data_IF_694026163370
#
_entry.id   IF_694026163370
#
_cell.length_a   1.000
_cell.length_b   1.000
_cell.length_c   1.000
_cell.angle_alpha   90.00
_cell.angle_beta   90.00
_cell.angle_gamma   90.00
#
_symmetry.space_group_name_H-M   'P 1'
#
loop_
_entity.id
_entity.type
_entity.pdbx_description
1 polymer ?
#
# COMPACT_ATOMS: atom_id res chain seq x y z
N UNK A 1 9.99 0.83 18.18
CA UNK A 1 10.01 0.95 16.70
C UNK A 1 9.78 1.92 16.11
N UNK A 2 9.90 2.80 15.08
CA UNK A 2 9.18 3.96 14.40
C UNK A 2 8.85 3.22 13.57
N UNK A 3 7.77 4.13 13.10
CA UNK A 3 6.79 3.76 11.78
C UNK A 3 6.52 4.93 10.98
N UNK A 4 5.99 5.03 10.42
CA UNK A 4 5.68 6.35 9.43
C UNK A 4 4.73 5.79 8.15
N UNK A 5 3.53 6.44 8.18
CA UNK A 5 2.52 6.26 7.13
C UNK A 5 2.23 7.64 5.95
N UNK A 6 2.76 7.43 5.11
CA UNK A 6 2.33 7.98 4.01
C UNK A 6 1.14 7.65 2.85
N UNK A 7 -0.21 8.23 3.28
CA UNK A 7 -1.22 8.27 2.20
C UNK A 7 -1.25 9.65 1.03
N UNK A 8 -2.20 9.56 0.47
CA UNK A 8 -2.41 10.95 -0.55
C UNK A 8 -2.91 12.30 0.19
N UNK A 9 -3.67 11.75 1.25
CA UNK A 9 -4.76 12.61 1.92
C UNK A 9 -3.92 12.84 2.98
N UNK A 10 -3.65 11.95 4.05
CA UNK A 10 -3.11 12.09 5.08
C UNK A 10 -1.50 11.07 5.47
N UNK A 11 -0.82 11.71 6.59
CA UNK A 11 0.50 10.89 7.17
C UNK A 11 0.26 11.19 8.17
N UNK A 12 1.74 10.39 8.84
CA UNK A 12 1.63 10.62 10.02
C UNK A 12 2.86 9.57 10.51
N UNK A 13 3.58 9.53 11.84
CA UNK A 13 4.59 8.97 12.48
C UNK A 13 3.87 7.94 13.70
N UNK A 14 4.21 7.02 14.11
CA UNK A 14 4.30 6.46 15.50
C UNK A 14 5.83 5.95 16.29
N UNK A 15 5.39 5.76 17.49
CA UNK A 15 6.56 4.75 18.10
C UNK A 15 5.76 3.86 19.18
N UNK A 16 7.12 2.42 18.98
CA UNK A 16 6.23 1.36 19.57
C UNK A 16 4.50 1.21 19.25
N UNK A 17 3.65 1.56 18.37
CA UNK A 17 2.55 1.47 18.32
C UNK A 17 1.38 2.68 18.62
N UNK A 18 2.12 3.68 18.84
CA UNK A 18 1.23 4.70 19.56
C UNK A 18 1.64 5.77 18.81
N UNK A 19 0.69 6.59 18.13
CA UNK A 19 0.48 7.69 16.95
C UNK A 19 1.03 8.77 17.90
N UNK A 20 2.35 9.84 17.62
CA UNK A 20 3.37 10.77 18.16
C UNK A 20 2.85 12.09 17.17
N UNK A 21 2.53 11.84 16.08
CA UNK A 21 1.78 12.53 15.08
C UNK A 21 1.20 12.14 13.86
N UNK A 22 -0.17 13.15 13.71
CA UNK A 22 -1.29 12.80 12.44
C UNK A 22 -1.63 14.11 11.58
N UNK A 23 -1.59 14.07 10.26
CA UNK A 23 -2.22 15.36 9.78
C UNK A 23 -2.67 14.92 8.47
N UNK A 24 -3.56 15.80 7.90
CA UNK A 24 -4.23 16.06 6.33
C UNK A 24 -2.94 16.60 5.30
N UNK A 25 -2.80 16.21 3.85
CA UNK A 25 -1.63 17.33 3.48
C UNK A 25 -2.12 16.97 2.31
N UNK A 26 -1.55 17.73 1.08
CA UNK A 26 -1.84 18.10 0.01
C UNK A 26 -0.96 17.43 -1.10
N UNK A 27 0.52 17.01 -0.20
CA UNK A 27 1.66 16.27 -0.99
C UNK A 27 2.41 15.23 -0.28
N UNK A 28 2.44 13.91 -0.29
CA UNK A 28 3.14 13.32 0.02
C UNK A 28 4.41 13.10 0.57
N UNK A 29 5.02 14.23 -0.48
CA UNK A 29 6.68 14.13 -0.42
C UNK A 29 6.67 15.01 0.74
N UNK A 30 6.18 16.32 0.73
CA UNK A 30 6.42 17.59 1.25
C UNK A 30 5.83 17.00 2.98
N UNK A 31 4.95 15.92 3.05
CA UNK A 31 4.50 15.32 4.43
C UNK A 31 6.17 14.33 4.98
N UNK A 32 5.64 13.51 3.83
CA UNK A 32 7.37 12.10 3.85
C UNK A 32 8.51 13.39 4.93
N UNK A 33 9.24 14.54 4.08
CA UNK A 33 9.96 15.65 4.84
C UNK A 33 9.62 15.77 6.20
N UNK A 34 8.94 16.33 5.82
CA UNK A 34 8.29 17.00 7.53
C UNK A 34 8.43 15.87 8.61
N UNK A 35 8.17 14.89 8.04
CA UNK A 35 7.75 13.80 9.35
C UNK A 35 9.37 12.97 9.84
N UNK A 36 9.96 13.27 8.88
CA UNK A 36 11.30 12.47 8.96
C UNK A 36 12.07 13.63 9.92
N UNK A 37 11.92 14.82 9.58
CA UNK A 37 12.86 16.10 10.18
C UNK A 37 12.25 15.82 11.53
N UNK A 38 10.98 15.70 11.99
CA UNK A 38 10.09 15.67 13.09
C UNK A 38 10.97 14.22 14.14
N UNK A 39 10.85 13.43 13.34
CA UNK A 39 11.66 12.20 13.55
C UNK A 39 12.79 12.19 14.12
N UNK A 40 13.81 13.03 13.05
CA UNK A 40 15.37 12.84 13.52
C UNK A 40 15.69 14.16 14.57
N UNK A 41 14.57 14.81 14.64
CA UNK A 41 14.88 16.24 15.79
C UNK A 41 14.79 15.18 17.01
N UNK A 42 13.73 14.34 16.93
CA UNK A 42 13.23 13.46 18.66
C UNK A 42 14.32 12.69 18.91
N UNK A 43 14.90 12.12 17.73
CA UNK A 43 15.37 10.36 17.73
C UNK A 43 16.55 10.05 17.50
N UNK A 44 17.03 10.80 16.89
CA UNK A 44 18.74 11.12 15.79
C UNK A 44 19.29 11.99 17.29
N UNK A 45 20.60 10.70 17.71
CA UNK A 45 21.71 11.40 18.70
C UNK A 45 22.59 11.56 17.96
N UNK A 46 23.50 12.55 18.31
CA UNK A 46 24.73 13.05 17.59
C UNK A 46 25.32 11.68 16.72
N UNK A 47 25.18 10.88 16.85
CA UNK A 47 25.88 9.85 16.21
C UNK A 47 25.25 8.29 15.66
N UNK A 48 23.88 8.20 16.32
CA UNK A 48 23.03 7.19 16.03
C UNK A 48 21.69 8.40 15.03
N UNK A 49 21.64 7.09 13.45
CA UNK A 49 20.23 7.52 13.29
C UNK A 49 19.02 6.87 13.77
N UNK A 50 17.94 8.01 13.55
CA UNK A 50 16.99 7.18 13.49
C UNK A 50 16.16 6.02 12.50
N UNK A 51 16.05 4.75 13.18
CA UNK A 51 15.78 3.66 12.27
C UNK A 51 14.08 3.34 12.33
N UNK A 52 13.38 3.97 11.20
CA UNK A 52 11.74 3.87 10.61
C UNK A 52 11.80 3.08 9.52
N UNK A 53 10.34 2.19 9.97
CA UNK A 53 9.54 1.44 8.40
C UNK A 53 8.51 2.86 8.05
N UNK A 54 8.84 2.70 6.50
CA UNK A 54 7.72 3.46 6.11
C UNK A 54 6.43 3.18 5.43
N UNK A 55 4.97 3.15 5.27
CA UNK A 55 4.46 2.45 5.28
C UNK A 55 3.90 3.40 3.92
N UNK A 56 3.56 2.88 2.93
CA UNK A 56 2.73 4.14 1.97
C UNK A 56 1.11 3.55 1.39
N UNK A 57 0.18 4.48 1.24
CA UNK A 57 -1.06 4.25 1.19
C UNK A 57 -0.97 3.33 -0.53
N UNK A 58 -2.16 2.72 -1.16
CA UNK A 58 -2.05 2.41 -2.03
C UNK A 58 -2.77 2.88 -3.15
N UNK A 59 -3.04 4.64 -2.72
CA UNK A 59 -3.07 5.82 -3.23
C UNK A 59 -1.83 6.62 -3.89
N UNK A 60 -0.51 6.15 -3.39
CA UNK A 60 0.77 6.40 -3.59
C UNK A 60 1.86 5.59 -4.16
N UNK A 61 1.46 4.38 -3.27
CA UNK A 61 2.22 3.31 -4.02
C UNK A 61 1.06 2.44 -4.74
N UNK A 62 1.31 2.42 -6.09
CA UNK A 62 0.13 1.66 -6.88
C UNK A 62 0.73 0.27 -7.38
N UNK A 63 -0.31 -1.18 -6.74
CA UNK A 63 0.13 -2.19 -7.95
C UNK A 63 -0.31 -2.12 -9.46
N UNK A 64 0.16 -2.55 -10.21
CA UNK A 64 0.34 -2.94 -11.41
C UNK A 64 0.83 -4.23 -11.96
N UNK A 65 -0.04 -4.86 -13.53
CA UNK A 65 0.52 -6.27 -13.73
C UNK A 65 1.60 -5.59 -14.62
N UNK A 66 2.87 -5.53 -14.46
CA UNK A 66 3.84 -6.18 -15.51
C UNK A 66 3.70 -7.64 -16.06
N UNK A 67 2.97 -7.91 -17.49
CA UNK A 67 2.49 -8.94 -18.19
C UNK A 67 4.39 -9.50 -18.90
N UNK A 68 4.69 -10.44 -19.22
CA UNK A 68 4.99 -11.28 -20.27
C UNK A 68 5.55 -10.77 -21.77
N UNK A 69 6.33 -9.77 -21.69
CA UNK A 69 6.98 -9.32 -23.30
C UNK A 69 7.70 -10.19 -24.38
N UNK A 70 7.18 -10.57 -25.44
CA UNK A 70 7.73 -11.52 -26.51
C UNK A 70 8.97 -10.38 -26.42
N UNK A 71 10.15 -11.56 -26.19
CA UNK A 71 11.35 -11.25 -27.09
C UNK A 71 11.98 -10.43 -25.87
N UNK A 72 12.14 -10.04 -24.24
CA UNK A 72 12.11 -9.70 -23.63
C UNK A 72 13.62 -10.32 -23.21
N UNK A 73 14.94 -9.58 -23.23
CA UNK A 73 15.70 -10.84 -22.36
C UNK A 73 16.74 -10.18 -21.24
N UNK A 74 16.45 -8.90 -21.09
CA UNK A 74 17.25 -8.49 -19.78
C UNK A 74 15.88 -7.99 -18.77
N UNK A 75 17.01 -7.92 -17.27
CA UNK A 75 16.07 -7.26 -16.60
C UNK A 75 15.47 -5.59 -17.02
N UNK A 76 16.86 -4.34 -17.49
CA UNK A 76 17.11 -3.83 -18.26
C UNK A 76 15.42 -3.68 -19.03
N UNK A 77 15.48 -4.30 -19.76
CA UNK A 77 13.74 -4.25 -20.73
C UNK A 77 12.56 -3.90 -19.82
N UNK A 78 12.87 -5.31 -19.16
CA UNK A 78 11.55 -5.62 -18.17
C UNK A 78 11.25 -4.11 -17.59
N UNK A 79 12.15 -3.52 -16.58
CA UNK A 79 12.03 -2.01 -16.12
C UNK A 79 11.92 -1.17 -17.24
N UNK A 80 12.25 -0.89 -18.27
CA UNK A 80 12.43 0.09 -19.22
C UNK A 80 10.18 -0.28 -19.51
N UNK A 81 10.16 -1.47 -19.80
CA UNK A 81 8.63 -1.37 -20.38
C UNK A 81 8.14 -1.38 -19.58
N UNK A 82 8.10 -1.57 -18.13
CA UNK A 82 7.20 -1.34 -16.44
C UNK A 82 7.06 -0.14 -16.59
N UNK A 83 8.46 1.10 -16.39
CA UNK A 83 8.22 2.31 -16.29
C UNK A 83 7.61 2.84 -17.60
N UNK A 84 6.88 2.51 -18.82
CA UNK A 84 6.20 2.86 -19.91
C UNK A 84 5.04 3.05 -19.75
N UNK A 85 5.09 1.35 -18.96
CA UNK A 85 3.18 0.75 -19.11
C UNK A 85 2.59 1.67 -17.56
N UNK A 86 3.27 1.74 -16.76
CA UNK A 86 3.24 2.08 -15.33
C UNK A 86 2.02 3.41 -15.23
N UNK A 87 2.08 4.39 -15.92
CA UNK A 87 1.15 5.56 -15.82
C UNK A 87 -0.42 5.09 -16.55
N UNK A 88 -0.12 4.51 -17.55
CA UNK A 88 -1.56 4.10 -17.96
C UNK A 88 -2.36 2.57 -17.23
N UNK A 89 -1.79 2.02 -16.80
CA UNK A 89 -1.97 0.93 -15.45
C UNK A 89 -2.39 1.26 -14.66
N UNK A 90 -1.66 2.18 -13.95
CA UNK A 90 -1.87 3.05 -12.49
C UNK A 90 -2.82 4.19 -12.44
N UNK A 91 -2.89 5.03 -13.84
CA UNK A 91 -3.82 6.32 -13.50
C UNK A 91 -2.49 6.97 -12.66
N UNK A 92 -1.48 7.01 -12.60
CA UNK A 92 0.09 8.20 -12.31
C UNK A 92 -0.08 9.40 -13.03
N UNK A 93 -0.65 10.25 -13.15
CA UNK A 93 -0.16 11.43 -13.95
C UNK A 93 1.52 11.77 -14.05
N UNK A 94 2.14 11.94 -14.41
CA UNK A 94 3.38 12.34 -14.50
C UNK A 94 4.67 10.98 -14.83
N UNK A 95 5.76 11.49 -14.38
CA UNK A 95 6.80 10.59 -14.36
C UNK A 95 6.75 9.78 -12.97
N UNK A 96 7.12 8.21 -13.26
CA UNK A 96 6.62 7.65 -12.35
C UNK A 96 7.96 6.44 -11.88
N UNK A 97 8.54 6.23 -10.75
CA UNK A 97 9.52 5.11 -10.30
C UNK A 97 8.54 4.01 -10.05
N UNK A 98 9.26 3.09 -10.76
CA UNK A 98 8.63 1.58 -11.01
C UNK A 98 9.29 0.49 -9.93
N UNK A 99 8.59 -0.50 -9.12
CA UNK A 99 9.86 -1.26 -8.75
C UNK A 99 9.04 -2.98 -9.02
N UNK A 100 10.10 -3.70 -9.69
CA UNK A 100 9.23 -5.33 -10.02
C UNK A 100 9.68 -5.81 -8.68
N UNK A 101 8.78 -7.14 -8.31
CA UNK A 101 9.24 -7.64 -7.39
C UNK A 101 9.96 -8.76 -7.92
N UNK A 102 9.43 -9.10 -9.51
CA UNK A 102 9.72 -10.60 -9.89
C UNK A 102 10.60 -10.41 -11.23
N UNK A 103 10.68 -11.37 -11.84
CA UNK A 103 11.43 -10.85 -13.53
C UNK A 103 9.62 -11.66 -14.26
N UNK A 104 9.64 -10.87 -15.03
CA UNK A 104 7.75 -11.42 -16.14
C UNK A 104 8.47 -12.28 -16.75
N UNK A 105 8.56 -13.32 -16.82
CA UNK A 105 8.95 -14.07 -17.49
C UNK A 105 8.12 -14.95 -18.28
N UNK A 106 7.31 -16.23 -18.47
CA UNK A 106 5.92 -16.40 -18.46
C UNK A 106 4.76 -16.01 -18.26
N UNK A 107 4.95 -15.63 -17.17
CA UNK A 107 3.76 -15.03 -16.45
C UNK A 107 3.65 -13.66 -15.63
N UNK A 108 2.86 -13.05 -15.76
CA UNK A 108 2.98 -11.41 -15.18
C UNK A 108 3.16 -11.74 -13.59
N UNK A 109 4.24 -10.16 -13.36
CA UNK A 109 4.82 -9.98 -12.22
C UNK A 109 3.92 -8.71 -11.55
N UNK A 110 3.50 -8.83 -10.34
CA UNK A 110 3.15 -7.53 -9.65
C UNK A 110 4.63 -6.55 -9.83
N UNK A 111 4.04 -5.22 -10.03
CA UNK A 111 4.98 -3.79 -9.85
C UNK A 111 4.47 -2.97 -8.94
N UNK A 112 5.21 -2.31 -8.62
CA UNK A 112 4.87 -1.10 -7.88
C UNK A 112 5.02 0.31 -8.71
N UNK A 113 4.24 1.02 -8.96
CA UNK A 113 4.62 2.81 -9.05
C UNK A 113 4.28 3.89 -8.24
N UNK A 114 4.93 4.43 -8.08
CA UNK A 114 4.82 5.42 -7.22
C UNK A 114 5.70 6.82 -7.74
N UNK A 115 4.84 7.66 -7.58
CA UNK A 115 5.66 9.27 -8.37
C UNK A 115 6.93 9.52 -8.04
N UNK A 116 7.27 10.52 -9.27
CA UNK A 116 8.97 10.05 -8.92
C UNK A 116 9.56 11.38 -7.99
N UNK A 117 8.43 12.30 -7.54
CA UNK A 117 9.16 13.31 -6.28
C UNK A 117 8.43 12.76 -5.57
N UNK A 118 7.44 11.97 -5.25
CA UNK A 118 7.78 11.12 -3.67
C UNK A 118 8.68 9.95 -3.61
N UNK A 119 9.82 9.42 -4.62
CA UNK A 119 10.21 8.35 -4.76
C UNK A 119 11.53 9.26 -4.37
N UNK A 120 11.63 10.51 -5.14
CA UNK A 120 13.30 11.48 -4.97
C UNK A 120 12.97 12.05 -3.10
N UNK A 121 11.87 12.25 -2.19
CA UNK A 121 11.96 12.22 -1.45
C UNK A 121 12.08 11.70 -0.74
N UNK A 122 11.88 10.34 -0.44
CA UNK A 122 12.06 8.82 0.01
C UNK A 122 14.15 9.28 0.19
N UNK A 123 14.55 8.89 -1.47
CA UNK A 123 15.62 8.88 -1.18
C UNK A 123 16.49 10.41 -0.42
N UNK A 124 16.25 11.53 -0.60
CA UNK A 124 16.41 12.40 -0.25
C UNK A 124 16.51 12.53 1.81
N UNK A 125 15.87 11.85 2.37
CA UNK A 125 15.78 11.70 3.17
C UNK A 125 16.79 10.51 3.89
N UNK A 126 16.77 9.53 3.22
CA UNK A 126 17.64 8.66 3.37
C UNK A 126 19.12 9.12 3.30
N UNK A 127 19.62 10.13 2.39
CA UNK A 127 20.51 10.71 2.06
C UNK A 127 20.76 11.92 3.69
N UNK A 128 19.96 12.45 4.01
CA UNK A 128 20.01 13.15 4.55
C UNK A 128 20.34 12.97 6.63
N UNK A 129 20.98 11.69 6.47
CA UNK A 129 21.45 11.16 7.60
C UNK A 129 21.15 10.63 8.60
N UNK A 130 19.44 11.75 8.75
CA UNK A 130 19.09 11.56 10.05
C UNK A 130 18.22 10.26 10.51
N UNK A 131 17.43 10.03 9.16
CA UNK A 131 16.77 9.14 9.33
C UNK A 131 16.90 7.80 8.17
N UNK A 132 17.13 6.64 8.90
CA UNK A 132 17.33 5.61 8.13
C UNK A 132 16.09 4.24 7.82
N UNK A 133 15.87 4.40 6.44
CA UNK A 133 14.52 3.24 6.22
C UNK A 133 15.13 1.91 6.33
N UNK A 134 14.31 1.30 7.48
CA UNK A 134 14.54 -0.23 7.52
C UNK A 134 13.96 -0.82 6.45
N UNK A 135 12.53 -0.77 5.69
CA UNK A 135 11.77 -1.35 5.16
C UNK A 135 11.13 0.05 4.71
N UNK A 136 10.79 0.43 3.29
CA UNK A 136 9.68 1.12 2.45
C UNK A 136 8.54 0.30 1.96
N UNK A 137 7.34 -0.21 1.96
CA UNK A 137 6.68 -1.13 1.60
C UNK A 137 5.45 -0.78 1.09
N UNK A 138 4.13 -0.70 0.24
CA UNK A 138 2.94 -0.36 0.25
C UNK A 138 2.04 -1.14 1.08
N UNK A 139 1.17 -0.83 2.01
CA UNK A 139 0.13 -1.32 3.07
C UNK A 139 -0.18 -3.02 2.04
N UNK A 140 -0.79 -2.84 1.37
CA UNK A 140 -1.26 -3.92 0.46
C UNK A 140 -0.68 -4.89 0.29
N UNK A 141 1.04 -4.69 -0.04
CA UNK A 141 1.69 -5.52 -0.13
C UNK A 141 1.76 -6.30 0.62
N UNK A 142 2.33 -5.32 2.19
CA UNK A 142 1.99 -6.80 3.76
C UNK A 142 0.67 -7.09 3.80
N UNK A 143 -0.28 -6.33 3.40
CA UNK A 143 -1.90 -7.24 4.11
C UNK A 143 -2.32 -8.47 3.14
N UNK A 144 -1.17 -8.52 1.67
CA UNK A 144 -0.83 -9.95 0.88
C UNK A 144 -0.48 -10.65 1.71
N UNK A 145 1.02 -10.30 1.86
CA UNK A 145 1.91 -11.48 2.43
C UNK A 145 1.70 -11.72 4.13
N UNK A 146 0.28 -11.36 4.93
CA UNK A 146 -0.07 -11.28 6.30
C UNK A 146 -0.89 -12.31 5.99
N UNK A 147 -1.88 -12.58 4.56
CA UNK A 147 -3.20 -13.08 3.92
C UNK A 147 -2.45 -14.45 3.84
N UNK A 148 -1.32 -14.60 2.65
CA UNK A 148 -0.76 -15.82 1.91
C UNK A 148 0.26 -16.67 3.02
N UNK A 149 0.18 -15.75 4.23
CA UNK A 149 0.94 -16.59 5.20
C UNK A 149 -0.10 -17.32 6.04
N UNK A 150 -1.33 -16.75 6.10
CA UNK A 150 -2.33 -17.41 7.12
C UNK A 150 -2.88 -18.61 6.10
N UNK A 151 -3.62 -18.22 4.66
CA UNK A 151 -4.11 -18.87 3.63
C UNK A 151 -3.71 -18.96 2.61
N UNK A 152 -2.54 -19.48 1.89
CA UNK A 152 -2.26 -19.68 0.48
C UNK A 152 -2.86 -20.04 -0.40
N UNK A 153 -4.43 -20.59 -0.35
CA UNK A 153 -5.02 -20.08 -1.21
C UNK A 153 -6.00 -19.55 -1.43
N UNK A 154 -5.62 -18.12 -0.63
CA UNK A 154 -6.55 -16.88 -1.13
C UNK A 154 -6.45 -16.66 -2.49
N UNK A 155 -7.20 -15.93 -3.17
CA UNK A 155 -7.86 -15.43 -4.04
C UNK A 155 -7.33 -14.30 -4.81
N UNK A 156 -8.60 -13.49 -3.96
CA UNK A 156 -8.53 -11.96 -3.90
C UNK A 156 -8.43 -11.09 -2.51
N UNK A 157 -7.68 -9.92 -2.57
CA UNK A 157 -7.46 -9.29 -1.53
C UNK A 157 -7.74 -8.24 -1.66
N UNK A 158 -8.66 -7.55 -0.87
CA UNK A 158 -8.74 -5.85 -1.09
C UNK A 158 -8.24 -5.22 -0.13
N UNK A 159 -8.11 -4.27 0.03
CA UNK A 159 -7.36 -3.24 1.50
C UNK A 159 -7.80 -1.98 0.70
N UNK A 160 -8.71 -1.41 1.80
CA UNK A 160 -9.24 -0.30 1.84
C UNK A 160 -8.65 0.60 2.89
N UNK A 161 -8.30 1.35 2.15
CA UNK A 161 -7.37 2.75 2.96
C UNK A 161 -8.28 4.04 2.55
N UNK A 162 -8.38 5.51 3.20
CA UNK A 162 -8.90 6.82 3.18
C UNK A 162 -8.75 7.01 2.72
N UNK A 163 -7.59 6.95 1.26
CA UNK A 163 -7.65 7.86 0.38
C UNK A 163 -7.51 6.67 -1.22
N UNK A 164 -7.45 5.54 -0.97
CA UNK A 164 -7.45 3.88 -1.82
C UNK A 164 -8.12 3.16 -1.66
N UNK A 165 -8.32 2.35 -2.61
CA UNK A 165 -9.33 0.78 -2.60
C UNK A 165 -8.69 0.20 -3.43
N UNK A 166 -7.53 -0.84 -2.94
CA UNK A 166 -6.42 -1.54 -3.71
C UNK A 166 -6.99 -3.02 -3.74
N UNK A 167 -7.50 -3.76 -5.27
CA UNK A 167 -7.75 -4.75 -5.51
C UNK A 167 -6.92 -5.77 -5.70
N UNK A 168 -6.46 -7.07 -5.34
CA UNK A 168 -5.13 -7.57 -6.23
C UNK A 168 -5.82 -9.32 -6.23
N UNK A 169 -6.43 -9.91 -7.27
CA UNK A 169 -6.40 -11.48 -7.67
C UNK A 169 -5.62 -12.51 -8.05
N UNK A 170 -5.25 -13.10 -7.42
CA UNK A 170 -4.73 -14.26 -7.89
C UNK A 170 -4.55 -15.23 -8.96
N UNK A 171 -4.51 -16.12 -9.78
CA UNK A 171 -4.75 -17.18 -10.33
C UNK A 171 -4.61 -18.43 -9.89
N UNK A 172 -5.56 -19.14 -9.95
CA UNK A 172 -4.66 -20.82 -9.34
C UNK A 172 -4.07 -21.17 -10.61
N UNK A 173 -3.11 -21.05 -11.02
CA UNK A 173 -2.52 -21.65 -12.27
C UNK A 173 -2.40 -22.73 -11.67
N UNK A 174 -2.87 -24.03 -12.39
CA UNK A 174 -2.80 -25.48 -12.50
C UNK A 174 -1.71 -26.09 -12.28
N UNK A 175 -1.32 -26.30 -11.05
CA UNK A 175 0.26 -26.75 -10.91
C UNK A 175 1.57 -26.15 -10.99
N UNK A 176 1.18 -24.58 -10.37
CA UNK A 176 2.55 -23.56 -9.93
C UNK A 176 2.00 -23.67 -8.33
N UNK A 177 3.56 -23.88 -7.95
CA UNK A 177 3.12 -23.47 -6.20
C UNK A 177 3.35 -21.80 -5.90
N UNK A 178 2.94 -21.16 -6.66
CA UNK A 178 2.69 -19.76 -6.30
C UNK A 178 1.82 -19.26 -7.24
N UNK A 179 0.98 -18.60 -6.22
CA UNK A 179 -0.13 -17.78 -6.51
C UNK A 179 0.01 -16.63 -7.45
N UNK A 180 -0.01 -16.57 -8.54
CA UNK A 180 0.51 -15.59 -9.60
C UNK A 180 -0.58 -14.38 -9.66
N UNK A 181 -0.31 -13.25 -8.94
CA UNK A 181 -1.60 -12.64 -9.13
C UNK A 181 -1.79 -12.09 -10.69
N UNK A 182 -3.12 -11.78 -11.28
CA UNK A 182 -3.49 -12.07 -12.32
C UNK A 182 -4.85 -10.30 -12.92
N UNK A 183 -4.57 -9.64 -11.53
CA UNK A 183 -4.75 -8.68 -11.36
C UNK A 183 -4.54 -7.57 -10.21
N UNK A 184 -4.16 -6.61 -10.47
CA UNK A 184 -3.69 -5.80 -9.85
C UNK A 184 -4.18 -4.70 -10.07
N UNK A 185 -4.91 -3.64 -9.11
CA UNK A 185 -5.99 -2.34 -9.31
C UNK A 185 -6.00 -1.45 -8.01
N UNK A 186 -6.03 -0.47 -8.38
CA UNK A 186 -6.02 1.01 -7.58
C UNK A 186 -6.88 2.03 -7.39
N UNK A 187 -8.50 2.01 -6.83
CA UNK A 187 -9.59 2.89 -7.30
C UNK A 187 -8.99 3.84 -6.37
N UNK A 188 -8.42 5.31 -6.83
CA UNK A 188 -7.86 6.79 -5.93
C UNK A 188 -8.84 7.61 -6.59
N UNK A 189 -9.80 8.80 -6.30
CA UNK A 189 -9.97 8.43 -4.58
C UNK A 189 -10.90 7.32 -4.39
N UNK A 190 -10.59 6.62 -3.27
CA UNK A 190 -11.50 5.69 -2.62
C UNK A 190 -12.60 6.43 -2.62
N UNK A 191 -13.71 4.82 -3.20
CA UNK A 191 -14.77 4.89 -3.90
C UNK A 191 -15.94 4.86 -2.21
N UNK A 192 -16.79 5.52 -2.10
CA UNK A 192 -17.74 5.41 -0.78
C UNK A 192 -17.87 3.60 -0.65
N UNK A 193 -18.08 3.45 0.39
CA UNK A 193 -18.58 1.78 1.02
C UNK A 193 -19.24 0.96 0.16
N UNK A 194 -20.74 1.64 -0.19
CA UNK A 194 -21.63 1.23 -0.90
C UNK A 194 -20.74 0.92 -2.64
N UNK A 195 -20.13 1.46 -3.29
CA UNK A 195 -19.23 1.07 -4.34
C UNK A 195 -18.43 0.31 -3.95
N UNK A 196 -17.32 0.49 -3.09
CA UNK A 196 -16.69 -0.38 -2.70
C UNK A 196 -17.03 -1.64 -2.43
N UNK A 197 -18.27 -1.96 -1.87
CA UNK A 197 -19.07 -3.49 -1.66
C UNK A 197 -19.41 -4.03 -2.92
N UNK A 198 -20.12 -3.13 -3.77
CA UNK A 198 -20.64 -3.15 -5.16
C UNK A 198 -19.21 -4.00 -6.35
N UNK A 199 -18.12 -3.14 -6.19
CA UNK A 199 -17.15 -3.39 -6.47
C UNK A 199 -16.07 -5.11 -6.35
N UNK A 200 -16.30 -5.33 -5.07
CA UNK A 200 -15.96 -5.96 -4.13
C UNK A 200 -16.56 -7.55 -4.89
N UNK A 201 -18.11 -7.46 -4.72
CA UNK A 201 -19.00 -8.07 -5.05
C UNK A 201 -18.63 -9.04 -6.69
N UNK A 202 -18.42 -8.07 -7.42
CA UNK A 202 -18.40 -7.93 -8.90
C UNK A 202 -17.28 -8.94 -8.98
N UNK A 203 -15.93 -8.36 -8.60
CA UNK A 203 -14.60 -9.28 -8.07
C UNK A 203 -14.89 -10.21 -8.10
N UNK A 204 -15.61 -11.12 -6.85
CA UNK A 204 -15.70 -12.16 -6.40
C UNK A 204 -16.23 -13.30 -7.59
N UNK A 205 -17.53 -12.66 -7.94
CA UNK A 205 -18.54 -13.07 -9.27
C UNK A 205 -18.00 -13.13 -10.49
N UNK A 206 -17.43 -12.46 -11.13
CA UNK A 206 -16.77 -12.25 -12.13
C UNK A 206 -15.15 -13.56 -12.26
N UNK A 207 -14.79 -13.84 -11.17
CA UNK A 207 -13.59 -14.38 -10.92
C UNK A 207 -13.73 -15.49 -10.49
N UNK A 208 -15.11 -16.08 -10.09
CA UNK A 208 -15.55 -17.23 -9.62
C UNK A 208 -14.41 -17.76 -8.18
N UNK A 209 -14.54 -16.18 -7.06
CA UNK A 209 -13.58 -16.70 -6.27
C UNK A 209 -14.50 -17.33 -4.96
N UNK A 210 -14.79 -18.70 -3.98
CA UNK A 210 -14.87 -18.66 -2.93
C UNK A 210 -15.35 -17.33 -1.93
N UNK A 211 -15.87 -17.29 -1.13
CA UNK A 211 -16.05 -16.39 -0.13
C UNK A 211 -14.81 -16.82 0.98
N UNK A 212 -14.37 -17.51 1.05
CA UNK A 212 -13.28 -18.58 1.84
C UNK A 212 -12.25 -17.97 1.38
N UNK A 213 -11.79 -17.87 -0.35
CA UNK A 213 -10.54 -17.17 -0.38
C UNK A 213 -10.44 -15.67 -0.91
N UNK A 214 -11.56 -14.90 -0.33
CA UNK A 214 -11.63 -13.80 -0.33
C UNK A 214 -11.48 -12.65 0.80
N UNK A 215 -10.40 -11.79 0.64
CA UNK A 215 -10.28 -10.93 2.20
C UNK A 215 -10.43 -9.74 2.12
N UNK A 216 -11.01 -8.61 2.78
CA UNK A 216 -11.15 -7.85 2.75
C UNK A 216 -10.53 -7.17 4.16
N UNK A 217 -9.75 -6.02 3.96
CA UNK A 217 -9.08 -5.34 5.28
C UNK A 217 -9.45 -3.60 4.94
N UNK A 218 -9.88 -3.06 6.07
CA UNK A 218 -9.87 -1.84 6.12
C UNK A 218 -8.35 -1.40 6.91
N UNK A 219 -7.71 0.05 6.19
CA UNK A 219 -6.51 0.58 7.43
C UNK A 219 -7.40 1.50 8.16
N UNK A 220 -7.56 1.04 9.27
CA UNK A 220 -8.47 1.87 10.87
C UNK A 220 -7.03 3.15 10.60
N UNK A 221 -7.50 4.36 10.24
CA UNK A 221 -6.27 5.67 10.44
C UNK A 221 -6.54 6.37 11.67
N UNK A 222 -5.75 6.82 12.23
CA UNK A 222 -6.09 7.48 13.21
C UNK A 222 -6.79 8.54 13.23
N UNK A 223 -8.00 8.52 14.00
CA UNK A 223 -8.67 10.55 14.06
C UNK A 223 -7.96 11.14 14.55
N UNK A 224 -7.89 12.29 14.00
CA UNK A 224 -7.11 13.79 14.73
C UNK A 224 -7.89 13.99 15.67
N UNK A 225 -7.14 14.07 17.50
CA UNK A 225 -8.03 14.54 18.35
C UNK A 225 -8.23 15.67 18.33
N UNK A 226 -9.89 15.79 17.61
CA UNK A 226 -10.14 17.38 17.77
C UNK A 226 -11.80 17.27 17.30
N UNK A 227 -11.90 15.96 15.97
CA UNK A 227 -13.36 15.84 15.29
C UNK A 227 -14.35 14.96 16.18
N UNK A 228 -15.11 15.46 16.88
CA UNK A 228 -16.37 14.47 17.88
C UNK A 228 -17.37 14.07 17.28
N UNK A 229 -16.55 12.93 16.48
CA UNK A 229 -17.79 11.85 15.22
C UNK A 229 -18.63 10.77 16.77
N UNK A 230 -19.72 11.44 17.05
CA UNK A 230 -20.47 10.63 18.54
C UNK A 230 -20.36 9.43 18.23
N UNK A 231 -19.24 8.31 17.97
CA UNK A 231 -19.42 7.16 18.48
C UNK A 231 -18.47 6.59 19.30
N UNK A 232 -18.74 6.04 20.32
CA UNK A 232 -18.27 5.67 21.74
C UNK A 232 -17.04 5.62 21.94
N UNK A 233 -16.76 6.17 22.97
CA UNK A 233 -15.53 6.58 23.24
C UNK A 233 -14.09 5.91 23.57
N UNK A 234 -13.97 4.79 23.26
CA UNK A 234 -13.43 3.58 24.69
C UNK A 234 -12.33 2.80 23.61
N UNK A 235 -12.11 2.96 22.38
CA UNK A 235 -11.07 2.02 21.84
C UNK A 235 -10.19 3.11 20.71
N UNK A 236 -10.17 4.00 20.14
CA UNK A 236 -9.88 4.72 19.32
C UNK A 236 -8.66 5.83 19.00
N UNK A 237 -8.69 6.51 20.27
CA UNK A 237 -7.76 7.46 20.68
C UNK A 237 -6.37 6.87 21.03
N UNK A 238 -5.70 7.19 19.46
CA UNK A 238 -4.09 6.81 19.13
C UNK A 238 -3.46 5.74 18.82
N UNK A 239 -4.41 5.12 18.49
CA UNK A 239 -4.08 3.95 17.82
C UNK A 239 -3.25 4.17 16.28
N UNK A 240 -2.18 3.38 16.18
CA UNK A 240 -1.67 3.33 14.35
C UNK A 240 -2.44 2.84 14.02
N UNK A 241 -2.34 2.73 12.54
CA UNK A 241 -2.98 2.37 11.51
C UNK A 241 -2.94 0.54 11.56
N UNK A 242 -3.88 -0.17 12.12
CA UNK A 242 -4.29 -1.43 11.61
C UNK A 242 -4.47 -1.51 10.94
N UNK A 243 -4.47 -2.80 9.89
CA UNK A 243 -5.82 -3.49 9.16
C UNK A 243 -6.56 -4.61 10.29
N UNK A 244 -7.80 -3.87 9.76
CA UNK A 244 -8.62 -4.36 10.94
C UNK A 244 -9.65 -5.28 9.56
N UNK A 245 -9.60 -6.70 10.03
CA UNK A 245 -10.97 -7.70 9.33
C UNK A 245 -12.07 -6.94 9.20
N UNK A 246 -12.87 -6.18 8.18
CA UNK A 246 -13.95 -6.03 7.86
C UNK A 246 -15.00 -7.05 8.14
N UNK A 247 -15.89 -7.13 8.99
CA UNK A 247 -17.05 -7.89 9.19
C UNK A 247 -17.69 -8.04 7.69
N UNK A 248 -17.65 -9.73 7.49
CA UNK A 248 -18.50 -9.91 6.29
C UNK A 248 -20.19 -9.45 6.64
N UNK A 249 -20.43 -8.25 5.98
CA UNK A 249 -22.06 -7.80 6.01
C UNK A 249 -22.63 -9.25 5.72
N UNK A 250 -23.30 -9.33 7.08
CA UNK A 250 -24.65 -10.69 6.27
C UNK A 250 -25.35 -10.18 5.49
N UNK A 251 -25.21 -10.97 3.89
CA UNK A 251 -26.80 -11.17 3.48
C UNK A 251 -27.44 -11.56 3.79
N UNK A 252 -28.55 -10.80 4.56
CA UNK A 252 -29.71 -10.86 4.59
C UNK A 252 -30.88 -10.96 3.89
#
# INVERSE_FOLDING_TARGET
MIEVYIGLLSGGWALDGRTQGWSAHADPAQALEHWAREIGQRHAGRWRRARADLWLSGGVARPFLCGPVAGMASWREAETFAVASAPEATGLDGPCRVLLEDWPGDAPVVGTALDAALAEAIEAVARSNRVVWRSVRPRWAAALDERLAQRPSTALVAVAEEDALTLLCGSKAAGRSSTGVDLASTYSPAPDEGQATALWHRMMLSRDVPPDDAWRVHLAVPVAAGETSASTPDERSGAWPRLVKLAEGLVS
#
